data_IF_657120570241
#
_entry.id   IF_657120570241
#
_cell.length_a   1.000
_cell.length_b   1.000
_cell.length_c   1.000
_cell.angle_alpha   90.00
_cell.angle_beta   90.00
_cell.angle_gamma   90.00
#
_symmetry.space_group_name_H-M   'P 1'
#
loop_
_entity.id
_entity.type
_entity.pdbx_description
1 polymer ?
#
# COMPACT_ATOMS: atom_id res chain seq x y z
N UNK A 1 -4.37 -7.72 4.68
CA UNK A 1 -4.36 -6.53 3.24
C UNK A 1 -3.37 -5.63 3.65
N UNK A 2 -2.66 -5.41 2.70
CA UNK A 2 -1.83 -3.82 2.53
C UNK A 2 -2.44 -3.05 2.22
N UNK A 3 -1.96 -1.68 2.36
CA UNK A 3 -2.46 -0.43 1.32
C UNK A 3 -1.90 0.50 1.49
N UNK A 4 -1.73 1.73 0.79
CA UNK A 4 -1.46 2.99 1.19
C UNK A 4 -2.36 3.76 -0.26
N UNK A 5 -2.81 4.79 0.91
CA UNK A 5 -3.61 5.88 0.31
C UNK A 5 -3.38 7.53 0.65
N UNK A 6 -3.35 8.45 -0.35
CA UNK A 6 -3.06 9.97 -0.46
C UNK A 6 -4.33 10.76 0.15
N UNK A 7 -4.72 10.61 1.01
CA UNK A 7 -6.07 11.41 1.24
C UNK A 7 -6.43 12.73 1.43
N UNK A 8 -6.94 13.54 0.74
CA UNK A 8 -6.56 15.04 0.97
C UNK A 8 -5.84 15.77 0.47
N UNK A 9 -5.60 16.95 0.78
CA UNK A 9 -3.76 17.67 0.55
C UNK A 9 -2.85 17.31 1.71
N UNK A 10 -3.12 15.92 2.39
CA UNK A 10 -2.05 16.11 3.20
C UNK A 10 -0.36 15.84 2.47
N UNK A 11 0.53 16.19 3.26
CA UNK A 11 1.73 15.96 2.25
C UNK A 11 2.18 14.65 2.75
N UNK A 12 1.89 13.95 3.25
CA UNK A 12 2.59 12.20 3.40
C UNK A 12 1.19 11.35 3.22
N UNK A 13 1.61 9.94 2.88
CA UNK A 13 0.19 8.99 2.54
C UNK A 13 -0.02 8.63 3.76
N UNK A 14 -1.04 7.84 3.78
CA UNK A 14 -1.46 6.89 4.96
C UNK A 14 -1.67 5.28 4.37
N UNK A 15 -0.95 4.44 5.91
CA UNK A 15 -0.68 3.12 5.66
C UNK A 15 -1.48 2.32 5.68
N UNK A 16 -1.64 1.56 5.11
CA UNK A 16 -3.08 0.35 5.79
C UNK A 16 -2.55 -0.94 6.12
N UNK A 17 -2.73 -1.72 7.41
CA UNK A 17 -2.67 -2.88 7.45
C UNK A 17 -3.77 -3.44 8.11
N UNK A 18 -4.12 -4.48 7.08
CA UNK A 18 -5.58 -5.62 7.57
C UNK A 18 -6.92 -4.24 8.25
N UNK A 19 -6.72 -2.75 7.16
CA UNK A 19 -7.93 -2.03 6.97
C UNK A 19 -7.44 -1.30 8.15
N UNK A 20 -6.97 -1.30 9.21
CA UNK A 20 -6.22 -0.24 10.25
C UNK A 20 -5.60 0.52 9.27
N UNK A 21 -5.37 1.97 10.07
CA UNK A 21 -4.32 2.81 9.75
C UNK A 21 -3.00 2.52 10.61
N UNK A 22 -1.79 3.12 10.16
CA UNK A 22 -0.41 2.79 10.37
C UNK A 22 -0.09 3.99 11.04
N UNK A 23 0.71 3.83 12.24
CA UNK A 23 1.36 5.65 12.07
C UNK A 23 2.50 5.18 11.47
N UNK A 24 2.72 6.09 11.24
CA UNK A 24 4.36 6.01 10.10
C UNK A 24 5.21 7.42 10.09
N UNK A 25 6.31 7.34 10.69
CA UNK A 25 7.45 8.25 10.30
C UNK A 25 7.63 8.68 9.16
N UNK A 26 7.77 9.78 8.81
CA UNK A 26 7.99 10.62 7.31
C UNK A 26 9.23 11.61 7.28
N UNK A 27 10.40 10.96 6.39
CA UNK A 27 11.52 12.00 6.84
C UNK A 27 10.51 13.29 5.57
N UNK A 28 11.45 14.16 5.44
CA UNK A 28 10.72 15.77 4.96
C UNK A 28 11.25 15.33 3.67
N UNK A 29 12.02 14.28 3.24
CA UNK A 29 12.31 14.01 1.44
C UNK A 29 11.74 12.39 1.46
N UNK A 30 10.61 12.35 1.86
CA UNK A 30 8.97 11.09 1.64
C UNK A 30 8.48 11.26 0.38
N UNK A 31 7.81 10.58 0.40
CA UNK A 31 6.92 10.40 -0.79
C UNK A 31 6.18 11.67 -1.14
N UNK A 32 6.75 12.80 -1.99
CA UNK A 32 6.43 14.18 -1.93
C UNK A 32 5.28 13.67 -3.19
N UNK A 33 4.27 14.65 -3.32
CA UNK A 33 3.07 15.18 -4.06
C UNK A 33 3.43 16.38 -5.07
N UNK A 34 3.59 16.42 -5.90
CA UNK A 34 3.54 15.19 -7.24
C UNK A 34 4.90 14.10 -7.26
N UNK A 35 4.56 12.85 -6.82
CA UNK A 35 5.79 11.67 -7.31
C UNK A 35 6.20 11.80 -8.84
N UNK A 36 6.77 12.02 -9.56
CA UNK A 36 7.14 11.94 -11.08
C UNK A 36 6.67 10.52 -11.61
N UNK A 37 7.22 9.63 -10.93
CA UNK A 37 6.53 8.38 -11.22
C UNK A 37 7.48 7.97 -12.69
N UNK A 38 8.84 8.59 -12.25
CA UNK A 38 9.80 8.33 -13.14
C UNK A 38 10.84 6.86 -13.25
N UNK A 39 10.12 6.23 -12.92
CA UNK A 39 10.38 4.66 -12.29
C UNK A 39 9.66 3.70 -12.38
N UNK A 40 10.28 2.66 -12.89
CA UNK A 40 9.35 1.28 -13.26
C UNK A 40 8.65 0.68 -11.56
N UNK A 41 7.21 0.27 -11.83
CA UNK A 41 7.05 -0.65 -10.83
C UNK A 41 7.84 -1.75 -10.40
N UNK A 42 8.44 -1.74 -9.35
CA UNK A 42 9.87 -3.20 -8.81
C UNK A 42 8.49 -4.17 -8.22
N UNK A 43 8.16 -5.18 -8.20
CA UNK A 43 7.28 -6.30 -7.35
C UNK A 43 8.77 -6.98 -6.76
N UNK A 44 9.09 -7.27 -5.76
CA UNK A 44 9.88 -8.51 -5.17
C UNK A 44 11.27 -8.32 -5.20
N UNK A 45 11.71 -7.26 -5.80
CA UNK A 45 13.35 -7.20 -5.52
C UNK A 45 13.62 -5.68 -6.37
N UNK A 46 14.17 -4.48 -5.78
CA UNK A 46 15.07 -3.75 -6.19
C UNK A 46 16.13 -3.58 -6.84
N UNK A 47 17.42 -4.24 -5.80
CA UNK A 47 18.64 -4.01 -6.13
C UNK A 47 19.57 -4.59 -6.01
N UNK A 48 19.65 -5.51 -4.86
CA UNK A 48 20.48 -6.81 -4.75
C UNK A 48 20.47 -7.87 -4.56
N UNK A 49 20.72 -8.89 -4.93
CA UNK A 49 19.88 -10.55 -4.74
C UNK A 49 20.12 -10.94 -2.86
N UNK A 50 20.79 -9.82 -2.20
CA UNK A 50 21.09 -10.30 -0.86
C UNK A 50 20.38 -9.34 -0.07
N UNK A 51 19.10 -8.22 -0.50
CA UNK A 51 18.31 -7.80 0.63
C UNK A 51 16.79 -7.77 -0.15
N UNK A 52 16.06 -7.79 1.02
CA UNK A 52 15.23 -7.28 0.16
C UNK A 52 14.22 -8.26 -0.24
N UNK A 53 14.30 -9.30 -0.50
CA UNK A 53 13.81 -10.37 -1.46
C UNK A 53 12.09 -10.64 -0.42
N UNK A 54 10.89 -10.07 -1.65
CA UNK A 54 9.42 -10.53 -1.14
C UNK A 54 9.79 -12.32 -1.40
N UNK A 55 9.40 -13.37 -1.01
CA UNK A 55 9.11 -14.81 -1.37
C UNK A 55 8.02 -15.14 -0.31
N UNK A 56 6.70 -14.81 -1.33
CA UNK A 56 5.58 -15.46 -0.82
C UNK A 56 4.68 -15.42 -2.06
N UNK A 57 3.25 -15.40 -1.82
CA UNK A 57 2.05 -15.40 -2.89
C UNK A 57 1.69 -14.04 -2.56
N UNK A 58 1.47 -12.85 -3.45
CA UNK A 58 0.97 -11.73 -3.24
C UNK A 58 -1.10 -12.17 -3.95
N UNK A 59 -1.57 -11.69 -2.99
CA UNK A 59 -2.86 -11.88 -3.75
C UNK A 59 -3.63 -10.38 -4.28
N UNK A 60 -4.17 -10.23 -5.41
CA UNK A 60 -4.46 -9.20 -6.37
C UNK A 60 -4.36 -7.77 -5.73
N UNK A 61 -2.49 -7.31 -6.36
CA UNK A 61 -2.43 -6.08 -6.29
C UNK A 61 -2.83 -5.32 -7.31
N UNK A 62 -3.43 -4.01 -6.95
CA UNK A 62 -4.75 -2.88 -7.21
C UNK A 62 -3.85 -2.04 -7.04
N UNK A 63 -4.30 -1.05 -8.07
CA UNK A 63 -4.10 0.76 -8.30
C UNK A 63 -5.22 1.22 -8.29
N UNK A 64 -5.27 2.32 -7.95
CA UNK A 64 -7.17 2.87 -8.31
C UNK A 64 -6.09 4.80 -8.47
N UNK A 65 -7.08 5.24 -9.21
CA UNK A 65 -7.45 6.57 -9.73
C UNK A 65 -7.61 7.45 -8.76
N UNK A 66 -8.30 7.14 -7.56
CA UNK A 66 -9.01 7.94 -6.71
C UNK A 66 -8.17 7.61 -5.25
N UNK A 67 -7.94 8.46 -4.26
CA UNK A 67 -7.67 7.88 -2.66
C UNK A 67 -8.97 6.92 -2.47
N UNK A 68 -8.65 5.88 -1.43
CA UNK A 68 -9.33 5.19 -0.68
C UNK A 68 -9.11 5.67 0.77
N UNK A 69 -10.36 5.86 1.18
CA UNK A 69 -10.87 5.93 2.53
C UNK A 69 -10.58 5.15 3.35
N UNK A 70 -10.79 4.64 4.54
CA UNK A 70 -10.35 3.81 5.64
C UNK A 70 -11.80 2.62 5.53
N UNK A 71 -13.15 3.28 5.23
CA UNK A 71 -14.55 2.65 5.46
C UNK A 71 -13.91 1.41 3.97
N UNK A 72 -13.40 2.26 3.20
CA UNK A 72 -12.96 1.53 1.38
C UNK A 72 -12.37 0.09 1.80
N UNK A 73 -11.03 0.56 2.18
CA UNK A 73 -10.12 -0.62 2.88
C UNK A 73 -10.84 -1.77 3.60
N UNK A 74 -11.35 -1.58 4.76
CA UNK A 74 -12.34 -2.26 5.25
C UNK A 74 -13.58 -3.03 4.38
N UNK A 75 -14.02 -2.12 3.71
CA UNK A 75 -15.03 -2.78 2.30
C UNK A 75 -14.21 -4.13 1.64
N UNK A 76 -13.12 -3.56 1.32
CA UNK A 76 -12.28 -5.09 0.00
C UNK A 76 -11.42 -5.91 1.65
N UNK A 77 -11.56 -5.71 2.46
CA UNK A 77 -10.55 -6.68 3.49
C UNK A 77 -12.06 -8.08 3.52
N UNK A 78 -13.18 -7.28 4.23
CA UNK A 78 -13.90 -8.21 4.30
C UNK A 78 -14.88 -9.20 3.79
N UNK A 79 -14.98 -8.35 1.78
CA UNK A 79 -15.72 -9.03 0.72
C UNK A 79 -14.51 -9.76 0.03
N UNK A 80 -13.22 -9.84 1.00
CA UNK A 80 -11.71 -10.83 0.05
C UNK A 80 -11.32 -11.53 1.39
N UNK A 81 -12.00 -11.81 2.59
CA UNK A 81 -11.67 -12.40 4.00
C UNK A 81 -11.93 -13.51 3.34
N UNK A 82 -13.28 -14.17 2.63
CA UNK A 82 -13.74 -15.62 2.30
C UNK A 82 -12.20 -16.32 1.31
N UNK A 83 -11.75 -15.12 0.92
CA UNK A 83 -10.47 -15.99 -0.14
C UNK A 83 -8.96 -16.88 0.98
N UNK A 84 -8.98 -15.98 2.04
CA UNK A 84 -8.09 -16.49 3.19
C UNK A 84 -8.45 -17.18 4.31
N UNK A 85 -9.93 -17.53 4.29
CA UNK A 85 -10.42 -18.50 5.48
C UNK A 85 -10.84 -17.75 6.26
N UNK A 86 -10.85 -16.59 6.57
CA UNK A 86 -10.87 -15.35 7.42
C UNK A 86 -12.61 -15.04 7.54
N UNK A 87 -13.46 -15.75 8.52
CA UNK A 87 -15.28 -15.25 8.55
C UNK A 87 -15.30 -14.74 10.05
#
# INVERSE_FOLDING_TARGET
LLGISRLGASLYPLHYRNAAPLTMAYEASGMLDPDTCNRDLVLGCRYTKDANWYRNRMWNMRVWGRALPQEDWGFILNAEGHWFGVN
#
